data_IF_267559894358
#
_entry.id   IF_267559894358
#
_cell.length_a   1.000
_cell.length_b   1.000
_cell.length_c   1.000
_cell.angle_alpha   90.00
_cell.angle_beta   90.00
_cell.angle_gamma   90.00
#
_symmetry.space_group_name_H-M   'P 1'
#
loop_
_entity.id
_entity.type
_entity.pdbx_description
1 polymer ?
#
# COMPACT_ATOMS: atom_id res chain seq x y z
N UNK A 1 -9.67 -26.37 5.78
CA UNK A 1 -9.78 -25.59 6.03
C UNK A 1 -8.86 -24.52 6.02
N UNK A 2 -7.96 -25.02 6.00
CA UNK A 2 -6.21 -23.75 6.34
C UNK A 2 -6.72 -23.01 4.97
N UNK A 3 -6.24 -23.54 3.63
CA UNK A 3 -6.47 -23.14 2.44
C UNK A 3 -7.31 -21.78 1.95
N UNK A 4 -8.56 -21.76 2.61
CA UNK A 4 -9.59 -21.09 2.78
C UNK A 4 -9.60 -19.78 3.75
N UNK A 5 -8.54 -20.08 4.53
CA UNK A 5 -8.17 -19.15 5.78
C UNK A 5 -7.33 -17.82 5.35
N UNK A 6 -6.64 -18.83 4.69
CA UNK A 6 -5.46 -17.60 4.12
C UNK A 6 -5.81 -17.30 3.23
N UNK A 7 -6.36 -17.75 2.04
CA UNK A 7 -7.25 -17.18 1.01
C UNK A 7 -7.87 -15.77 0.99
N UNK A 8 -8.96 -15.93 2.25
CA UNK A 8 -10.18 -15.02 2.44
C UNK A 8 -8.75 -13.47 2.78
N UNK A 9 -7.84 -13.65 4.31
CA UNK A 9 -6.96 -12.85 5.02
C UNK A 9 -6.43 -12.24 3.25
N UNK A 10 -5.66 -12.89 2.48
CA UNK A 10 -5.22 -12.29 1.61
C UNK A 10 -6.33 -11.48 0.96
N UNK A 11 -6.96 -12.29 0.04
CA UNK A 11 -8.06 -11.26 -0.24
C UNK A 11 -8.54 -9.63 -0.06
N UNK A 12 -8.90 -9.98 1.70
CA UNK A 12 -9.13 -8.91 2.51
C UNK A 12 -7.86 -7.87 2.60
N UNK A 13 -6.89 -7.93 2.91
CA UNK A 13 -5.50 -7.59 3.15
C UNK A 13 -5.07 -6.71 1.66
N UNK A 14 -5.43 -8.20 0.41
CA UNK A 14 -4.77 -6.81 -1.07
C UNK A 14 -6.06 -6.15 -1.42
N UNK A 15 -7.59 -6.07 -1.36
CA UNK A 15 -8.59 -5.38 -1.38
C UNK A 15 -8.26 -3.89 -0.55
N UNK A 16 -7.96 -4.24 0.50
CA UNK A 16 -7.34 -3.10 1.51
C UNK A 16 -6.35 -2.20 1.19
N UNK A 17 -5.24 -2.68 0.47
CA UNK A 17 -4.21 -2.24 0.51
C UNK A 17 -4.24 -1.36 -1.43
N UNK A 18 -5.20 -1.96 -2.25
CA UNK A 18 -6.02 -1.02 -3.11
C UNK A 18 -6.75 -0.15 -3.19
N UNK A 19 -7.49 0.01 -2.43
CA UNK A 19 -8.28 0.90 -1.67
C UNK A 19 -7.58 1.89 -1.11
N UNK A 20 -6.86 1.57 -0.20
CA UNK A 20 -6.02 2.58 0.50
C UNK A 20 -5.24 3.41 -0.54
N UNK A 21 -4.60 2.68 -1.48
CA UNK A 21 -3.69 3.12 -2.49
C UNK A 21 -4.37 3.96 -3.31
N UNK A 22 -5.88 3.37 -3.52
CA UNK A 22 -6.62 4.60 -4.77
C UNK A 22 -7.21 5.90 -4.14
N UNK A 23 -7.62 5.85 -2.50
CA UNK A 23 -7.91 6.81 -1.55
C UNK A 23 -6.57 7.41 -1.89
N UNK A 24 -5.66 7.21 -1.27
CA UNK A 24 -4.53 7.92 -1.41
C UNK A 24 -4.41 8.54 -2.93
N UNK A 25 -3.83 8.12 -3.43
CA UNK A 25 -4.31 8.80 -5.11
C UNK A 25 -4.61 9.36 -5.41
N UNK A 26 -5.91 9.77 -5.53
CA UNK A 26 -7.18 10.03 -5.93
C UNK A 26 -8.03 11.28 -4.75
N UNK A 27 -7.59 11.19 -3.58
CA UNK A 27 -8.17 12.23 -2.75
C UNK A 27 -7.53 12.91 -1.65
N UNK A 28 -6.53 11.98 -1.07
CA UNK A 28 -5.42 12.84 -0.12
C UNK A 28 -4.29 13.60 -0.75
N UNK A 29 -3.37 12.95 -1.43
CA UNK A 29 -1.98 13.17 -2.22
C UNK A 29 -2.68 14.64 -2.68
N UNK A 30 -3.48 14.79 -3.76
CA UNK A 30 -3.93 15.70 -4.95
C UNK A 30 -4.13 16.97 -4.01
N UNK A 31 -5.25 16.90 -3.13
CA UNK A 31 -5.34 17.89 -2.16
C UNK A 31 -4.37 18.55 -1.23
N UNK A 32 -3.17 17.42 -0.92
CA UNK A 32 -1.94 17.70 -0.40
C UNK A 32 -1.47 18.72 -0.55
N UNK A 33 -1.39 17.96 -2.43
CA UNK A 33 -0.45 19.39 -2.97
C UNK A 33 -1.23 20.44 -3.23
N UNK A 34 -2.23 20.61 -4.07
CA UNK A 34 -2.79 22.25 -4.10
C UNK A 34 -2.58 22.34 -2.57
N UNK A 35 -2.68 22.12 -1.40
CA UNK A 35 -2.17 23.13 -0.30
C UNK A 35 -0.89 23.41 -0.34
N UNK A 36 -0.13 22.60 -0.55
CA UNK A 36 1.46 23.02 -0.52
C UNK A 36 1.67 24.07 -1.82
N UNK A 37 1.21 23.51 -2.60
CA UNK A 37 1.00 24.64 -3.98
C UNK A 37 1.14 26.37 -3.71
N UNK A 38 0.24 26.21 -2.76
CA UNK A 38 -0.24 28.15 -2.23
C UNK A 38 0.84 28.31 -1.27
N UNK A 39 2.07 27.67 -0.83
CA UNK A 39 2.83 28.47 -0.06
C UNK A 39 4.30 27.88 -0.68
N UNK A 40 4.59 27.86 -2.05
CA UNK A 40 5.74 27.70 -2.65
C UNK A 40 6.47 26.92 -2.34
N UNK A 41 6.72 25.97 -1.25
CA UNK A 41 7.50 25.19 -1.11
C UNK A 41 7.47 23.89 -2.16
N UNK A 42 8.79 23.48 -2.10
CA UNK A 42 9.40 22.51 -2.98
C UNK A 42 9.29 21.32 -2.89
N UNK A 43 7.65 20.99 -4.14
CA UNK A 43 7.04 20.19 -4.10
C UNK A 43 7.52 18.31 -4.69
N UNK A 44 8.72 18.74 -5.28
CA UNK A 44 9.39 17.74 -6.24
C UNK A 44 9.34 16.07 -5.52
N UNK A 45 10.54 16.04 -4.51
CA UNK A 45 10.46 15.43 -3.74
C UNK A 45 9.24 14.42 -3.00
N UNK A 46 8.36 15.54 -2.32
CA UNK A 46 7.16 14.99 -1.97
C UNK A 46 6.50 14.01 -2.50
N UNK A 47 6.13 14.96 -3.65
CA UNK A 47 5.51 14.22 -4.75
C UNK A 47 5.84 12.57 -5.05
N UNK A 48 7.24 12.57 -5.64
CA UNK A 48 7.77 11.42 -5.87
C UNK A 48 7.25 10.31 -4.69
N UNK A 49 7.85 10.42 -3.25
CA UNK A 49 7.76 9.94 -2.20
C UNK A 49 6.35 9.11 -2.26
N UNK A 50 5.46 9.95 -2.56
CA UNK A 50 3.81 9.95 -2.49
C UNK A 50 3.49 8.55 -3.12
N UNK A 51 3.82 9.30 -4.50
CA UNK A 51 3.31 8.04 -5.34
C UNK A 51 3.94 6.85 -5.74
N UNK A 52 5.35 6.30 -4.92
CA UNK A 52 6.30 5.72 -4.28
C UNK A 52 5.36 4.43 -3.67
N UNK A 53 5.16 5.38 -2.99
CA UNK A 53 4.22 4.70 -1.52
C UNK A 53 3.14 4.38 -2.09
N UNK A 54 2.48 4.61 -3.19
CA UNK A 54 0.75 4.23 -3.44
C UNK A 54 1.48 3.11 -4.59
N UNK A 55 2.13 3.16 -5.08
CA UNK A 55 2.49 1.93 -6.28
C UNK A 55 3.04 0.95 -5.33
N UNK A 56 3.69 0.87 -4.34
CA UNK A 56 4.09 -0.13 -3.40
C UNK A 56 2.66 -1.06 -3.02
N UNK A 57 1.93 0.02 -2.18
CA UNK A 57 0.51 -0.46 -1.89
C UNK A 57 -0.13 -1.45 -3.16
N UNK A 58 -0.36 -0.83 -4.43
CA UNK A 58 -0.82 -1.67 -5.18
C UNK A 58 -0.37 -2.56 -5.71
N UNK A 59 0.94 -2.74 -5.50
CA UNK A 59 1.82 -4.38 -5.87
C UNK A 59 1.68 -5.27 -5.01
N UNK A 60 1.36 -4.80 -3.27
CA UNK A 60 1.06 -5.47 -2.29
C UNK A 60 -0.14 -6.29 -2.50
N UNK A 61 -1.02 -5.23 -3.02
CA UNK A 61 -2.58 -5.33 -2.98
C UNK A 61 -2.78 -6.53 -3.97
N UNK A 62 -1.97 -6.41 -4.83
CA UNK A 62 -1.96 -7.48 -6.45
C UNK A 62 -1.60 -8.86 -6.00
N UNK A 63 -0.38 -8.82 -5.11
CA UNK A 63 0.24 -10.29 -5.12
C UNK A 63 -0.48 -10.82 -3.61
N UNK A 64 -1.15 -10.24 -3.12
CA UNK A 64 -2.45 -10.81 -1.99
C UNK A 64 -3.51 -11.31 -2.58
N UNK A 65 -4.49 -10.85 -3.37
CA UNK A 65 -5.29 -11.03 -4.27
C UNK A 65 -4.84 -12.42 -4.96
N UNK A 66 -4.10 -12.06 -5.84
CA UNK A 66 -3.13 -13.11 -6.89
C UNK A 66 -3.44 -14.42 -5.93
N UNK A 67 -2.68 -14.54 -4.77
CA UNK A 67 -2.17 -16.04 -4.06
C UNK A 67 -3.99 -16.03 -3.29
N UNK A 68 -4.73 -14.92 -3.18
CA UNK A 68 -5.82 -14.99 -2.11
C UNK A 68 -6.44 -15.99 -3.46
N UNK A 69 -6.63 -15.66 -4.62
CA UNK A 69 -8.17 -16.22 -5.74
C UNK A 69 -7.08 -17.49 -5.60
N UNK A 70 -6.41 -18.25 -5.87
CA UNK A 70 -5.44 -19.31 -6.69
C UNK A 70 -5.84 -20.28 -5.26
N UNK A 71 -5.69 -19.65 -3.92
CA UNK A 71 -6.20 -20.31 -3.09
C UNK A 71 -7.72 -21.30 -3.04
N UNK A 72 -8.49 -20.51 -3.71
CA UNK A 72 -9.92 -20.96 -3.59
C UNK A 72 -10.29 -21.81 -5.04
N UNK A 73 -9.39 -21.94 -5.67
CA UNK A 73 -9.17 -22.97 -7.08
C UNK A 73 -9.43 -24.58 -6.48
N UNK A 74 -10.94 -25.25 -6.85
CA UNK A 74 -11.05 -26.64 -6.53
C UNK A 74 -9.66 -27.65 -6.93
N UNK A 75 -9.26 -27.49 -8.59
CA UNK A 75 -8.10 -28.65 -9.23
C UNK A 75 -6.68 -27.97 -9.03
N UNK A 76 -6.79 -27.17 -8.13
CA UNK A 76 -5.04 -26.94 -8.12
C UNK A 76 -3.46 -27.57 -7.85
N UNK A 77 -3.13 -28.29 -8.54
CA UNK A 77 -2.02 -29.58 -7.64
C UNK A 77 -1.17 -28.98 -6.98
N UNK A 78 -1.07 -27.20 -7.46
CA UNK A 78 0.53 -26.56 -6.44
C UNK A 78 -0.24 -25.87 -5.54
N UNK A 79 -1.46 -26.45 -5.36
CA UNK A 79 -1.88 -25.83 -3.72
C UNK A 79 -1.24 -25.50 -2.53
N UNK A 80 -0.25 -26.63 -2.31
CA UNK A 80 0.56 -26.19 -1.03
C UNK A 80 1.78 -25.24 -1.30
N UNK A 81 2.53 -25.21 -2.34
CA UNK A 81 3.33 -23.87 -3.17
C UNK A 81 2.37 -22.81 -2.77
N UNK A 82 1.00 -22.35 -3.34
CA UNK A 82 0.27 -21.42 -3.43
C UNK A 82 -0.21 -20.88 -2.21
N UNK A 83 -0.16 -21.71 -0.91
CA UNK A 83 -0.25 -21.57 0.50
C UNK A 83 0.94 -20.57 1.10
N UNK A 84 2.18 -21.49 0.92
CA UNK A 84 3.29 -21.24 1.33
C UNK A 84 3.82 -19.54 1.10
N UNK A 85 3.73 -20.21 -0.26
CA UNK A 85 3.77 -17.94 -0.48
C UNK A 85 2.75 -17.57 -0.63
N UNK A 86 1.59 -17.85 -0.24
CA UNK A 86 0.39 -16.78 0.41
C UNK A 86 0.63 -16.53 2.04
N UNK A 87 1.02 -17.13 2.96
CA UNK A 87 1.61 -16.78 4.01
C UNK A 87 2.82 -15.80 4.14
N UNK A 88 4.08 -16.33 3.34
CA UNK A 88 5.02 -15.19 2.97
C UNK A 88 4.70 -14.08 2.60
N UNK A 89 3.40 -14.05 1.62
CA UNK A 89 3.10 -12.17 1.03
C UNK A 89 2.38 -11.82 2.39
N UNK A 90 1.58 -12.41 2.85
CA UNK A 90 1.08 -11.88 4.31
C UNK A 90 1.82 -11.04 5.26
N UNK A 91 2.87 -11.87 5.60
CA UNK A 91 3.79 -11.60 6.75
C UNK A 91 4.84 -10.46 6.32
N UNK A 92 4.99 -10.49 4.86
CA UNK A 92 6.09 -9.22 4.59
C UNK A 92 5.46 -8.40 3.72
N UNK A 93 3.63 -8.51 3.42
CA UNK A 93 3.25 -7.65 3.58
C UNK A 93 2.82 -6.76 5.17
N UNK A 94 2.66 -7.32 5.94
CA UNK A 94 2.51 -6.49 7.41
C UNK A 94 3.90 -6.14 7.95
N UNK A 95 4.83 -6.85 7.45
CA UNK A 95 6.24 -5.95 7.60
C UNK A 95 6.49 -4.62 7.05
N UNK A 96 6.14 -4.99 5.93
CA UNK A 96 6.33 -3.28 5.15
C UNK A 96 5.28 -2.49 5.72
N UNK A 97 4.36 -2.91 5.99
CA UNK A 97 2.90 -2.17 6.69
C UNK A 97 3.82 -0.43 7.15
N UNK A 98 4.36 -0.98 8.38
CA UNK A 98 5.04 0.10 9.39
C UNK A 98 5.92 0.60 8.56
N UNK A 99 6.67 0.79 7.42
CA UNK A 99 7.35 1.13 6.41
C UNK A 99 6.98 1.95 5.68
N UNK A 100 5.57 1.40 4.85
CA UNK A 100 4.91 2.11 4.15
C UNK A 100 3.97 3.39 5.07
N UNK A 101 3.65 3.02 5.99
CA UNK A 101 3.11 3.52 7.13
C UNK A 101 3.79 5.23 7.16
N UNK A 102 5.20 4.58 7.40
CA UNK A 102 6.02 6.22 7.99
C UNK A 102 6.80 6.60 6.58
N UNK A 103 6.75 6.27 5.31
CA UNK A 103 6.50 6.93 4.00
C UNK A 103 5.49 8.00 3.55
N UNK A 104 4.25 7.28 4.27
CA UNK A 104 3.22 8.25 3.55
C UNK A 104 2.85 9.26 4.54
N UNK A 105 2.81 9.47 5.95
CA UNK A 105 3.29 10.16 6.84
C UNK A 105 4.37 11.09 7.13
N UNK A 106 5.46 10.58 6.58
CA UNK A 106 6.26 11.46 6.14
C UNK A 106 6.58 12.66 4.91
N UNK A 107 5.47 11.78 4.03
CA UNK A 107 5.50 12.59 2.53
C UNK A 107 4.67 13.61 2.91
N UNK A 108 3.39 13.29 3.89
CA UNK A 108 2.44 14.56 4.30
C UNK A 108 2.70 15.65 5.39
N UNK A 109 3.71 14.82 6.02
CA UNK A 109 3.75 15.93 7.55
C UNK A 109 5.57 16.77 7.00
N UNK A 110 6.36 16.29 6.66
CA UNK A 110 7.40 16.86 6.16
C UNK A 110 7.60 18.12 5.35
N UNK A 111 6.51 18.19 4.57
CA UNK A 111 6.10 19.72 3.45
C UNK A 111 5.90 21.01 4.34
N UNK A 112 5.20 20.51 5.55
CA UNK A 112 4.51 21.58 6.91
C UNK A 112 5.53 21.92 7.74
N UNK A 113 7.00 21.19 7.72
CA UNK A 113 7.85 21.65 8.66
C UNK A 113 8.94 22.35 7.94
N UNK A 114 8.82 22.42 6.46
CA UNK A 114 9.30 23.41 5.66
C UNK A 114 8.49 25.09 5.44
N UNK A 115 7.19 24.52 5.97
CA UNK A 115 6.18 26.33 6.14
C UNK A 115 6.58 27.13 7.29
N UNK A 116 6.95 26.24 8.32
CA UNK A 116 7.51 26.71 9.51
C UNK A 116 8.76 27.73 9.75
N UNK A 117 9.60 27.15 9.36
CA UNK A 117 11.16 27.56 8.79
C UNK A 117 11.18 28.87 8.06
N UNK A 118 10.39 29.11 7.38
CA UNK A 118 9.96 30.64 6.58
C UNK A 118 9.15 31.57 7.39
N UNK A 119 8.84 31.35 8.44
CA UNK A 119 8.30 32.52 9.34
C UNK A 119 9.13 32.88 10.87
#
# INVERSE_FOLDING_TARGET
MKYKTVGVINLLLGSFYILLGALLNFSVFPKLFTIYEQFETGQNAYKTNGLVSVLIMFLIGLVNLYFGIKLFQKNNKSKEGYFTYGIIALVVSVLLNAILVGFTVSSAIMPIYSLTEEF
#
